data_IF_209620083441
#
_entry.id   IF_209620083441
#
_cell.length_a   1.000
_cell.length_b   1.000
_cell.length_c   1.000
_cell.angle_alpha   90.00
_cell.angle_beta   90.00
_cell.angle_gamma   90.00
#
_symmetry.space_group_name_H-M   'P 1'
#
loop_
_entity.id
_entity.type
_entity.pdbx_description
1 polymer ?
#
# COMPACT_ATOMS: atom_id res chain seq x y z
N UNK A 1 22.49 -10.64 2.54
CA UNK A 1 23.50 -10.83 1.85
C UNK A 1 23.98 -9.53 1.15
N UNK A 2 23.02 -8.04 1.96
CA UNK A 2 24.39 -6.96 1.61
C UNK A 2 23.52 -6.07 0.34
N UNK A 3 22.50 -6.71 -0.49
CA UNK A 3 21.82 -6.26 -1.15
C UNK A 3 20.92 -5.47 -1.32
N UNK A 4 20.36 -4.16 -1.82
CA UNK A 4 19.53 -3.69 -1.80
C UNK A 4 18.08 -3.88 -3.24
N UNK A 5 16.88 -3.27 -2.56
CA UNK A 5 16.15 -3.27 -3.49
C UNK A 5 15.47 -2.08 -3.87
N UNK A 6 15.10 -1.95 -4.80
CA UNK A 6 15.09 -0.18 -5.14
C UNK A 6 13.73 -0.62 -6.16
N UNK A 7 12.80 0.53 -6.07
CA UNK A 7 11.69 0.66 -6.98
C UNK A 7 12.03 1.63 -7.81
N UNK A 8 11.89 1.57 -9.22
CA UNK A 8 12.02 2.17 -10.72
C UNK A 8 11.14 2.41 -11.72
N UNK A 9 10.69 2.46 -12.94
CA UNK A 9 10.13 2.55 -13.81
C UNK A 9 11.01 2.23 -14.97
N UNK A 10 10.20 1.46 -15.86
CA UNK A 10 10.32 1.30 -17.60
C UNK A 10 10.71 2.59 -18.20
N UNK A 11 11.44 2.83 -19.18
CA UNK A 11 11.68 3.93 -19.41
C UNK A 11 10.94 4.20 -20.91
N UNK A 12 10.87 2.92 -21.35
CA UNK A 12 10.04 2.56 -22.81
C UNK A 12 9.56 1.20 -22.18
N UNK A 13 8.09 0.46 -22.67
CA UNK A 13 7.55 -0.38 -22.43
C UNK A 13 6.49 -0.35 -23.82
N UNK A 14 6.68 -1.43 -24.53
CA UNK A 14 5.52 -1.37 -25.51
C UNK A 14 4.56 -2.45 -24.96
N UNK A 15 3.00 -2.05 -24.95
CA UNK A 15 2.06 -2.67 -24.33
C UNK A 15 1.55 -3.24 -25.76
N UNK A 16 1.03 -4.64 -25.31
CA UNK A 16 -0.15 -5.49 -26.59
C UNK A 16 -1.08 -4.15 -27.67
N UNK A 17 -1.44 -3.38 -27.39
CA UNK A 17 -2.08 -2.26 -28.01
C UNK A 17 -1.41 -1.57 -28.64
N UNK A 18 0.21 -1.43 -28.93
CA UNK A 18 1.17 -1.29 -29.87
C UNK A 18 1.62 0.14 -29.34
N UNK A 19 1.04 1.04 -28.21
CA UNK A 19 1.49 2.02 -27.45
C UNK A 19 2.88 1.75 -26.65
N UNK A 20 3.85 2.82 -26.53
CA UNK A 20 5.06 2.92 -26.34
C UNK A 20 4.76 3.58 -25.31
N UNK A 21 4.97 3.00 -23.77
CA UNK A 21 4.83 3.78 -22.61
C UNK A 21 5.92 4.04 -21.52
N UNK A 22 5.90 5.10 -20.93
CA UNK A 22 6.90 4.87 -19.01
C UNK A 22 6.20 4.51 -18.05
N UNK A 23 6.39 3.50 -17.70
CA UNK A 23 5.94 2.68 -16.00
C UNK A 23 6.44 3.92 -15.38
N UNK A 24 5.40 3.47 -14.02
CA UNK A 24 5.74 4.49 -12.58
C UNK A 24 5.25 3.13 -11.94
N UNK A 25 6.68 3.30 -10.54
CA UNK A 25 6.68 2.52 -9.67
C UNK A 25 6.41 0.82 -9.74
N UNK A 26 6.53 0.38 -10.97
CA UNK A 26 5.92 -1.08 -11.12
C UNK A 26 7.22 -2.27 -11.46
N UNK A 27 8.44 -1.93 -11.61
CA UNK A 27 9.86 -2.11 -11.19
C UNK A 27 10.50 -2.45 -10.23
N UNK A 28 10.95 -3.79 -9.33
CA UNK A 28 11.82 -3.59 -8.61
C UNK A 28 13.02 -4.47 -8.82
N UNK A 29 13.40 -3.76 -8.87
CA UNK A 29 15.33 -4.15 -9.09
C UNK A 29 16.19 -4.40 -7.44
N UNK A 30 16.88 -5.55 -8.26
CA UNK A 30 17.79 -5.92 -6.83
C UNK A 30 19.14 -5.45 -6.66
N UNK A 31 20.13 -4.91 -6.19
CA UNK A 31 21.23 -4.50 -6.37
C UNK A 31 22.22 -4.92 -5.69
N UNK A 32 23.60 -5.01 -6.19
CA UNK A 32 24.43 -5.49 -4.97
C UNK A 32 25.14 -4.67 -4.70
N UNK A 33 26.32 -4.46 -3.56
CA UNK A 33 26.65 -3.24 -2.90
C UNK A 33 28.13 -2.50 -3.93
N UNK A 34 27.68 -3.57 -5.09
CA UNK A 34 28.88 -2.53 -6.34
C UNK A 34 27.75 -1.89 -6.95
N UNK A 35 25.97 -1.70 -6.62
CA UNK A 35 25.65 -1.24 -8.01
C UNK A 35 24.81 -2.01 -9.02
N UNK A 36 25.59 -3.42 -9.13
CA UNK A 36 25.33 -4.14 -10.13
C UNK A 36 23.71 -4.58 -10.28
N UNK A 37 23.05 -4.68 -11.01
CA UNK A 37 21.59 -5.04 -11.22
C UNK A 37 21.47 -6.74 -11.05
N UNK A 38 21.44 -7.65 -9.89
CA UNK A 38 21.33 -8.98 -9.68
C UNK A 38 20.14 -9.45 -10.24
N UNK A 39 18.71 -9.01 -9.83
CA UNK A 39 17.70 -9.36 -10.82
C UNK A 39 16.46 -8.48 -10.63
N UNK A 40 15.14 -8.64 -11.60
CA UNK A 40 14.63 -7.57 -11.57
C UNK A 40 13.19 -8.34 -11.43
N UNK A 41 11.71 -7.34 -11.28
CA UNK A 41 10.42 -8.04 -11.12
C UNK A 41 9.75 -7.07 -11.87
N UNK A 42 9.09 -7.56 -13.23
CA UNK A 42 8.79 -6.06 -13.86
C UNK A 42 7.45 -6.42 -13.34
N UNK A 43 6.57 -5.76 -12.99
CA UNK A 43 5.23 -6.67 -12.11
C UNK A 43 4.41 -6.19 -13.24
N UNK A 44 4.32 -6.03 -14.28
CA UNK A 44 3.13 -5.85 -15.34
C UNK A 44 3.79 -7.54 -16.01
N UNK A 45 4.22 -8.20 -16.15
CA UNK A 45 4.60 -9.98 -16.61
C UNK A 45 3.87 -10.86 -15.64
N UNK A 46 4.05 -10.34 -14.14
CA UNK A 46 3.74 -11.29 -12.74
C UNK A 46 2.64 -10.77 -12.57
N UNK A 47 2.19 -9.54 -12.43
CA UNK A 47 0.76 -9.33 -11.63
C UNK A 47 -0.54 -8.90 -12.94
N UNK A 48 -1.84 -8.88 -12.12
CA UNK A 48 -2.35 -8.41 -13.41
C UNK A 48 -2.79 -6.87 -12.98
N UNK A 49 -1.80 -6.96 -14.22
CA UNK A 49 -2.00 -5.45 -14.61
C UNK A 49 -3.00 -4.72 -15.77
N UNK A 50 -3.90 -5.45 -15.72
CA UNK A 50 -5.32 -5.48 -16.24
C UNK A 50 -6.77 -5.45 -15.45
N UNK A 51 -6.36 -5.99 -14.27
CA UNK A 51 -7.51 -5.98 -13.17
C UNK A 51 -8.41 -4.86 -13.33
N UNK A 52 -10.06 -4.92 -13.68
CA UNK A 52 -11.19 -4.27 -14.04
C UNK A 52 -11.44 -3.52 -12.91
N UNK A 53 -11.22 -3.45 -11.42
CA UNK A 53 -12.16 -2.58 -11.01
C UNK A 53 -11.12 -1.98 -10.48
N UNK A 54 -9.73 -1.98 -10.58
CA UNK A 54 -8.75 -1.05 -10.52
C UNK A 54 -8.73 0.18 -11.33
N UNK A 55 -9.14 0.05 -12.54
CA UNK A 55 -9.49 1.07 -13.64
C UNK A 55 -10.42 1.56 -13.25
N UNK A 56 -11.86 1.36 -12.62
CA UNK A 56 -12.68 2.63 -12.48
C UNK A 56 -12.46 2.93 -11.43
N UNK A 57 -11.49 3.49 -10.10
CA UNK A 57 -11.53 3.47 -9.32
C UNK A 57 -10.23 4.45 -8.68
N UNK A 58 -9.17 4.08 -9.56
CA UNK A 58 -7.50 4.40 -9.40
C UNK A 58 -6.82 5.10 -9.64
N UNK A 59 -7.73 5.16 -10.87
CA UNK A 59 -6.96 5.76 -12.64
C UNK A 59 -7.18 7.16 -11.96
N UNK A 60 -6.29 7.46 -10.80
CA UNK A 60 -6.76 9.42 -10.92
C UNK A 60 -5.18 10.18 -11.13
N UNK A 61 -4.08 9.28 -12.06
CA UNK A 61 -3.13 10.35 -12.15
C UNK A 61 -1.59 9.73 -11.74
N UNK A 62 -0.88 10.28 -12.36
CA UNK A 62 0.66 10.10 -11.49
C UNK A 62 0.94 10.07 -9.71
N UNK A 63 0.34 10.97 -9.68
CA UNK A 63 0.69 11.24 -7.78
C UNK A 63 -1.16 10.98 -6.79
N UNK A 64 -0.69 10.62 -5.92
CA UNK A 64 -1.56 10.14 -4.61
C UNK A 64 -2.80 11.04 -4.19
N UNK A 65 -2.31 12.61 -5.06
CA UNK A 65 -3.61 13.71 -4.58
C UNK A 65 -4.31 14.31 -5.98
N UNK A 66 -4.38 13.31 -6.76
CA UNK A 66 -4.91 14.07 -7.73
C UNK A 66 -6.67 13.35 -7.74
N UNK A 67 -7.53 13.47 -6.39
CA UNK A 67 -8.51 12.84 -6.49
C UNK A 67 -9.59 13.98 -6.67
N UNK A 68 -10.59 13.80 -6.98
CA UNK A 68 -11.67 14.53 -8.04
C UNK A 68 -12.71 14.49 -6.92
N UNK A 69 -12.88 15.25 -6.39
CA UNK A 69 -14.03 15.15 -4.81
C UNK A 69 -15.42 15.73 -5.50
N UNK A 70 -15.40 16.36 -6.47
CA UNK A 70 -16.76 16.22 -7.39
C UNK A 70 -17.57 15.28 -7.69
N UNK A 71 -16.53 13.88 -7.84
CA UNK A 71 -17.15 12.84 -8.19
C UNK A 71 -17.48 11.63 -7.09
N UNK A 72 -17.15 12.35 -5.89
CA UNK A 72 -17.39 11.45 -4.37
C UNK A 72 -18.62 10.64 -4.79
N UNK A 73 -18.85 9.39 -4.55
CA UNK A 73 -19.68 8.14 -4.64
C UNK A 73 -20.33 8.08 -6.40
N UNK A 74 -19.51 8.69 -7.22
CA UNK A 74 -19.42 8.46 -9.05
C UNK A 74 -18.35 7.22 -8.92
N UNK A 75 -18.80 6.30 -9.70
CA UNK A 75 -17.89 5.39 -10.46
C UNK A 75 -17.13 5.74 -11.64
N UNK A 76 -16.16 6.04 -12.04
CA UNK A 76 -15.67 6.32 -13.19
C UNK A 76 -16.40 6.00 -14.51
N UNK A 77 -17.15 6.71 -15.49
CA UNK A 77 -17.85 6.29 -16.89
C UNK A 77 -16.73 5.97 -17.74
N UNK A 78 -16.87 5.12 -18.58
CA UNK A 78 -15.97 4.65 -19.48
C UNK A 78 -15.39 5.80 -20.49
N UNK A 79 -16.43 6.88 -20.72
CA UNK A 79 -16.30 8.55 -21.81
C UNK A 79 -14.94 8.97 -20.87
N UNK A 80 -14.91 8.88 -18.92
CA UNK A 80 -14.10 10.00 -18.13
C UNK A 80 -13.12 9.14 -18.52
N UNK A 81 -12.54 8.00 -18.34
CA UNK A 81 -11.55 6.66 -18.63
C UNK A 81 -10.87 7.08 -20.04
N UNK A 82 -11.88 7.51 -21.17
CA UNK A 82 -10.99 7.56 -22.45
C UNK A 82 -10.80 9.12 -22.90
N UNK A 83 -11.35 10.04 -21.59
CA UNK A 83 -11.04 11.42 -21.89
C UNK A 83 -9.31 11.82 -21.10
N UNK A 84 -9.44 10.52 -19.90
CA UNK A 84 -8.61 10.41 -19.33
C UNK A 84 -7.02 10.02 -20.33
N UNK A 85 -7.54 9.23 -21.17
CA UNK A 85 -6.10 8.54 -21.68
C UNK A 85 -5.76 9.41 -22.87
N UNK A 86 -5.98 10.48 -23.14
CA UNK A 86 -5.59 11.63 -23.53
C UNK A 86 -4.75 12.76 -22.90
N UNK A 87 -4.51 12.59 -21.68
CA UNK A 87 -3.88 13.45 -20.88
C UNK A 87 -2.55 12.68 -20.38
N UNK A 88 -1.44 13.13 -20.68
CA UNK A 88 -0.20 12.52 -20.39
C UNK A 88 0.21 13.53 -19.07
N UNK A 89 0.35 13.03 -18.46
CA UNK A 89 0.60 14.02 -16.98
C UNK A 89 2.04 13.02 -16.25
N UNK A 90 3.47 13.56 -16.66
CA UNK A 90 4.53 12.92 -15.58
C UNK A 90 4.71 11.55 -16.13
N UNK A 91 4.27 11.51 -17.31
CA UNK A 91 4.76 10.13 -18.14
C UNK A 91 3.40 8.89 -17.73
N UNK A 92 2.82 9.35 -17.11
CA UNK A 92 1.37 8.26 -16.50
C UNK A 92 0.32 8.71 -17.73
N UNK A 93 -0.19 7.63 -18.69
CA UNK A 93 -1.12 7.13 -19.74
C UNK A 93 -2.26 7.15 -19.01
N UNK A 94 -3.20 7.11 -18.66
CA UNK A 94 -4.65 7.38 -18.25
C UNK A 94 -5.35 5.87 -19.24
N UNK A 95 -5.92 5.22 -17.97
CA UNK A 95 -6.59 4.05 -18.98
C UNK A 95 -6.09 2.49 -18.11
N UNK A 96 -5.55 1.72 -19.61
CA UNK A 96 -5.31 0.43 -18.84
C UNK A 96 -4.15 -0.51 -18.93
N UNK A 97 -3.63 -0.48 -17.78
CA UNK A 97 -2.36 -1.58 -17.66
C UNK A 97 -1.04 -0.55 -17.78
N UNK A 98 -0.05 -1.31 -18.19
CA UNK A 98 1.24 -0.55 -17.87
C UNK A 98 1.17 0.76 -18.85
N UNK A 99 1.87 1.85 -18.19
CA UNK A 99 2.42 2.98 -18.31
C UNK A 99 1.07 4.49 -18.44
N UNK A 100 0.34 3.23 -17.14
CA UNK A 100 -0.08 4.25 -16.33
C UNK A 100 0.27 4.36 -14.67
N UNK A 101 -0.31 4.62 -13.87
CA UNK A 101 0.37 4.68 -12.11
C UNK A 101 -0.26 3.13 -11.64
N UNK A 102 -0.45 2.12 -12.59
CA UNK A 102 -1.33 1.06 -11.92
C UNK A 102 -1.26 0.45 -10.55
N UNK A 103 0.28 0.23 -10.45
CA UNK A 103 0.56 -0.33 -9.57
C UNK A 103 0.83 0.08 -8.24
N UNK A 104 1.91 1.56 -8.21
CA UNK A 104 2.06 2.49 -7.48
C UNK A 104 2.65 1.95 -5.99
N UNK A 105 3.88 1.25 -6.11
CA UNK A 105 4.83 0.55 -4.82
C UNK A 105 5.11 1.36 -4.11
N UNK A 106 4.90 0.74 -2.96
CA UNK A 106 5.44 2.04 -1.87
C UNK A 106 6.00 1.40 -1.06
N UNK A 107 6.03 0.50 -0.46
CA UNK A 107 7.36 -0.66 0.19
C UNK A 107 7.83 -1.48 -0.28
N UNK A 108 8.43 -2.36 -0.04
CA UNK A 108 9.40 -3.80 -0.46
C UNK A 108 9.71 -4.09 0.98
N UNK A 109 9.73 -5.10 1.24
CA UNK A 109 9.83 -6.07 2.36
C UNK A 109 10.63 -7.50 2.01
N UNK A 110 11.72 -8.20 2.66
CA UNK A 110 11.80 -8.96 2.14
C UNK A 110 11.76 -9.96 3.68
N UNK A 111 11.42 -11.52 2.64
CA UNK A 111 11.28 -12.70 3.93
C UNK A 111 12.44 -13.70 3.57
N UNK A 112 13.35 -13.40 4.58
CA UNK A 112 14.69 -14.52 4.38
C UNK A 112 14.35 -15.68 4.44
N UNK A 113 13.34 -16.28 4.84
CA UNK A 113 12.67 -17.90 4.87
C UNK A 113 12.48 -18.54 4.16
N UNK A 114 12.01 -17.87 2.61
CA UNK A 114 11.41 -18.26 1.70
C UNK A 114 12.73 -17.77 0.41
N UNK A 115 13.42 -16.79 0.39
CA UNK A 115 13.81 -15.78 -0.58
C UNK A 115 12.82 -14.95 -1.17
N UNK A 116 11.59 -14.38 -0.87
CA UNK A 116 10.72 -13.77 -1.21
C UNK A 116 10.74 -12.21 -1.17
N UNK A 117 10.24 -11.38 -1.86
CA UNK A 117 9.58 -10.05 -1.66
C UNK A 117 7.97 -10.01 -1.17
N UNK A 118 8.44 -8.75 -0.49
CA UNK A 118 6.67 -8.83 0.12
C UNK A 118 6.55 -6.93 -0.44
N UNK A 119 5.44 -6.84 -0.96
CA UNK A 119 5.30 -5.29 -1.86
C UNK A 119 3.85 -5.06 -1.67
N UNK A 120 3.86 -3.61 -1.00
CA UNK A 120 2.61 -2.99 -1.12
C UNK A 120 1.82 -2.30 -2.16
N UNK A 121 1.15 -2.85 -3.08
CA UNK A 121 0.58 -2.42 -4.26
C UNK A 121 -0.72 -1.27 -3.73
N UNK A 122 -0.32 0.34 -3.84
CA UNK A 122 -1.24 0.63 -3.51
C UNK A 122 -2.28 1.24 -4.14
N UNK A 123 -2.04 1.04 -6.09
CA UNK A 123 -3.55 1.21 -6.81
C UNK A 123 -4.36 0.22 -7.06
N UNK A 124 -3.49 -1.12 -6.35
CA UNK A 124 -4.07 -2.77 -6.45
C UNK A 124 -5.25 -2.68 -5.33
N UNK A 125 -4.66 -2.11 -4.12
CA UNK A 125 -5.58 -2.28 -3.01
C UNK A 125 -5.01 -3.63 -2.60
N UNK A 126 -3.43 -3.99 -2.59
CA UNK A 126 -3.17 -5.10 -2.64
C UNK A 126 -1.24 -5.44 -1.76
N UNK A 127 -1.58 -5.90 -0.98
CA UNK A 127 0.17 -6.36 -0.80
C UNK A 127 0.15 -7.94 -1.46
N UNK A 128 1.39 -8.22 -1.76
CA UNK A 128 1.53 -9.20 -2.89
C UNK A 128 3.08 -9.90 -2.42
N UNK A 129 3.24 -11.37 -2.24
CA UNK A 129 4.34 -12.06 -2.12
C UNK A 129 4.45 -12.71 -3.39
N UNK A 130 5.90 -12.36 -3.60
CA UNK A 130 6.47 -13.00 -4.83
C UNK A 130 7.44 -13.38 -4.67
N UNK A 131 8.03 -14.44 -4.93
CA UNK A 131 8.96 -15.20 -4.90
C UNK A 131 9.89 -14.75 -6.09
N UNK A 132 11.65 -15.22 -5.55
CA UNK A 132 12.89 -15.26 -6.49
C UNK A 132 12.75 -15.71 -8.08
N UNK A 133 11.73 -16.90 -8.03
CA UNK A 133 11.26 -17.23 -9.37
C UNK A 133 10.16 -16.38 -10.27
N UNK A 134 9.97 -15.24 -9.76
CA UNK A 134 8.66 -14.18 -10.05
C UNK A 134 7.89 -14.88 -10.21
N UNK A 135 6.95 -15.85 -9.75
CA UNK A 135 5.60 -16.16 -9.10
C UNK A 135 4.99 -15.74 -8.20
N UNK A 136 4.20 -14.87 -8.09
CA UNK A 136 2.86 -14.84 -7.02
C UNK A 136 2.65 -16.18 -6.00
N UNK A 137 3.22 -15.75 -4.65
CA UNK A 137 2.48 -17.08 -3.56
C UNK A 137 1.72 -16.37 -3.10
N UNK A 138 1.16 -15.52 -3.28
CA UNK A 138 0.11 -14.92 -2.44
C UNK A 138 -0.39 -13.57 -2.74
N UNK A 139 -1.45 -13.25 -2.70
CA UNK A 139 -2.30 -11.51 -2.36
C UNK A 139 -3.17 -11.89 -1.24
N UNK A 140 -3.19 -10.61 -0.61
CA UNK A 140 -3.83 -9.58 0.49
C UNK A 140 -4.52 -8.72 -0.62
N UNK A 141 -5.80 -9.07 -0.48
CA UNK A 141 -6.41 -7.77 -1.43
C UNK A 141 -8.48 -8.41 -1.30
N UNK A 142 -8.96 -7.75 -1.85
CA UNK A 142 -10.35 -7.83 -1.90
C UNK A 142 -10.58 -8.85 -3.11
N UNK A 143 -11.11 -9.80 -3.52
CA UNK A 143 -11.07 -10.78 -4.84
C UNK A 143 -11.41 -10.12 -5.61
N UNK A 144 -11.78 -9.10 -5.50
CA UNK A 144 -12.69 -8.20 -7.08
C UNK A 144 -12.15 -8.18 -7.92
N UNK A 145 -12.29 -8.01 -8.88
CA UNK A 145 -11.84 -8.15 -10.23
C UNK A 145 -10.46 -8.31 -10.53
N UNK A 146 -9.93 -9.70 -9.55
CA UNK A 146 -8.22 -10.60 -10.05
C UNK A 146 -9.47 -11.33 -11.10
N UNK A 147 -8.15 -11.58 -12.18
CA UNK A 147 -8.54 -12.39 -13.55
C UNK A 147 -7.35 -13.79 -12.80
N UNK A 148 -7.62 -15.23 -13.80
CA UNK A 148 -6.58 -16.28 -13.36
C UNK A 148 -6.05 -15.84 -14.10
N UNK A 149 -4.28 -16.12 -13.61
CA UNK A 149 -4.48 -17.31 -12.70
C UNK A 149 -4.23 -16.77 -11.05
N UNK A 150 -4.55 -15.23 -10.96
CA UNK A 150 -3.89 -14.68 -10.16
C UNK A 150 -5.12 -14.43 -8.97
N UNK A 151 -6.33 -14.64 -9.29
CA UNK A 151 -7.73 -15.14 -8.18
C UNK A 151 -7.63 -16.01 -7.38
N UNK A 152 -7.00 -17.15 -7.97
CA UNK A 152 -6.38 -18.70 -7.25
C UNK A 152 -5.03 -18.33 -6.79
N UNK A 153 -4.55 -16.83 -5.70
CA UNK A 153 -3.70 -16.82 -5.05
C UNK A 153 -4.37 -15.27 -3.99
N UNK A 154 -5.51 -15.23 -3.69
CA UNK A 154 -6.00 -14.70 -3.18
C UNK A 154 -6.04 -15.33 -1.99
N UNK A 155 -5.86 -14.34 -0.59
CA UNK A 155 -5.76 -15.40 0.29
C UNK A 155 -7.33 -15.03 0.90
N UNK A 156 -7.72 -16.28 1.85
CA UNK A 156 -9.33 -16.24 2.45
C UNK A 156 -9.18 -16.05 3.49
N UNK A 157 -10.56 -14.73 3.86
CA UNK A 157 -10.19 -14.49 5.43
C UNK A 157 -10.51 -15.27 6.17
N UNK A 158 -10.42 -15.69 7.33
CA UNK A 158 -11.01 -16.39 8.75
C UNK A 158 -11.22 -15.68 9.73
N UNK A 159 -12.04 -16.43 10.48
CA UNK A 159 -11.52 -15.52 12.46
C UNK A 159 -10.91 -16.35 12.84
N UNK A 160 -10.86 -15.78 14.34
CA UNK A 160 -9.89 -16.24 15.27
C UNK A 160 -10.03 -17.52 15.54
N UNK A 161 -11.35 -18.24 15.44
CA UNK A 161 -11.06 -19.99 15.25
C UNK A 161 -10.71 -20.74 13.83
N UNK A 162 -10.21 -19.58 12.63
CA UNK A 162 -10.30 -20.64 11.57
C UNK A 162 -10.87 -21.09 10.56
N UNK A 163 -12.02 -20.49 10.79
CA UNK A 163 -13.02 -20.85 9.51
C UNK A 163 -13.26 -18.95 8.99
N UNK A 164 -13.35 -20.03 7.75
CA UNK A 164 -13.53 -18.84 6.42
C UNK A 164 -14.46 -18.16 6.69
N UNK A 165 -14.67 -16.86 6.55
CA UNK A 165 -15.59 -15.59 6.90
C UNK A 165 -16.08 -15.62 5.29
N UNK A 166 -17.81 -15.31 5.34
CA UNK A 166 -18.28 -15.40 3.74
C UNK A 166 -17.67 -13.38 3.23
N UNK A 167 -17.63 -13.43 2.15
CA UNK A 167 -17.28 -12.49 1.09
C UNK A 167 -18.23 -12.63 0.28
N UNK A 168 -18.68 -10.94 0.27
CA UNK A 168 -19.42 -10.37 -0.84
C UNK A 168 -19.05 -9.13 -1.52
N UNK A 169 -18.30 -9.79 -2.57
CA UNK A 169 -17.85 -8.41 -3.40
C UNK A 169 -16.62 -7.88 -2.86
N UNK A 170 -16.78 -6.69 -2.26
CA UNK A 170 -15.45 -5.37 -1.38
C UNK A 170 -15.67 -5.84 -0.22
N UNK A 171 -16.70 -6.72 0.43
CA UNK A 171 -17.11 -6.78 1.66
C UNK A 171 -16.75 -8.14 2.42
N UNK A 172 -16.09 -8.40 3.57
CA UNK A 172 -16.14 -9.44 4.87
C UNK A 172 -17.39 -9.29 5.68
N UNK A 173 -17.64 -10.57 6.10
CA UNK A 173 -18.37 -10.39 7.32
C UNK A 173 -17.31 -10.38 8.79
N UNK A 174 -17.67 -10.89 9.92
CA UNK A 174 -16.94 -11.06 11.21
C UNK A 174 -16.13 -9.62 11.65
N UNK A 175 -15.97 -8.64 10.82
CA UNK A 175 -15.28 -7.53 10.91
C UNK A 175 -13.95 -7.70 10.58
N UNK A 176 -13.83 -8.14 9.86
CA UNK A 176 -12.51 -8.51 8.80
C UNK A 176 -12.44 -7.50 7.90
N UNK A 177 -11.14 -6.61 7.20
CA UNK A 177 -11.79 -5.25 6.38
C UNK A 177 -10.31 -6.03 5.48
N UNK A 178 -10.41 -5.54 4.54
CA UNK A 178 -9.36 -5.49 3.17
C UNK A 178 -8.18 -4.09 3.48
N UNK A 179 -7.41 -3.92 2.79
CA UNK A 179 -6.11 -3.14 2.84
C UNK A 179 -6.59 -2.35 1.52
N UNK A 180 -7.02 -1.23 1.88
CA UNK A 180 -7.50 -0.02 0.67
C UNK A 180 -6.43 1.27 0.68
N UNK A 181 -6.05 1.25 -0.78
CA UNK A 181 -4.55 2.25 -1.06
C UNK A 181 -3.54 2.16 -0.17
N UNK A 182 -3.50 1.10 0.92
CA UNK A 182 -2.22 1.12 2.08
C UNK A 182 -0.98 1.78 1.39
N UNK A 183 -0.28 2.15 2.59
CA UNK A 183 0.86 2.43 2.46
C UNK A 183 1.68 1.62 3.67
N UNK A 184 3.07 1.16 3.25
CA UNK A 184 3.62 0.03 4.20
C UNK A 184 3.19 -1.61 4.16
N UNK A 185 4.08 -2.14 4.25
CA UNK A 185 3.42 -3.54 4.23
C UNK A 185 5.19 -4.44 4.70
N UNK A 186 5.20 -4.69 6.09
CA UNK A 186 6.19 -5.01 6.37
C UNK A 186 5.68 -6.24 7.54
N UNK A 187 6.66 -7.48 7.36
CA UNK A 187 6.75 -8.84 8.17
C UNK A 187 7.22 -8.26 9.06
N UNK A 188 6.53 -9.15 9.94
CA UNK A 188 6.91 -8.92 11.64
C UNK A 188 7.71 -10.09 12.20
N UNK A 189 9.28 -10.02 11.59
CA UNK A 189 10.30 -11.44 11.52
C UNK A 189 10.21 -11.98 12.97
N UNK A 190 9.97 -11.31 14.23
CA UNK A 190 10.22 -12.11 15.31
C UNK A 190 9.29 -12.82 15.59
N UNK A 191 7.17 -12.60 14.96
CA UNK A 191 6.30 -13.05 15.15
C UNK A 191 5.97 -14.28 13.73
N UNK A 192 6.93 -14.12 13.17
CA UNK A 192 7.18 -14.74 12.33
C UNK A 192 7.78 -16.13 11.83
N UNK A 193 6.88 -17.19 11.47
CA UNK A 193 8.01 -18.44 10.64
C UNK A 193 7.95 -18.33 9.04
N UNK A 194 8.61 -19.68 8.30
CA UNK A 194 8.21 -19.85 7.49
C UNK A 194 7.12 -20.16 6.63
N UNK A 195 5.62 -20.60 7.63
CA UNK A 195 4.48 -21.08 7.73
C UNK A 195 3.56 -21.08 7.59
N UNK A 196 3.86 -19.57 8.83
CA UNK A 196 2.43 -18.42 9.08
C UNK A 196 3.87 -16.88 9.58
N UNK A 197 3.38 -16.19 9.02
CA UNK A 197 3.99 -14.83 8.60
C UNK A 197 3.05 -13.49 9.29
N UNK A 198 3.02 -12.80 10.44
CA UNK A 198 2.51 -11.33 10.24
C UNK A 198 2.74 -10.32 9.68
N UNK A 199 1.93 -9.52 8.86
CA UNK A 199 2.06 -8.91 8.14
C UNK A 199 1.73 -6.99 8.97
N UNK A 200 2.38 -6.09 8.93
CA UNK A 200 1.84 -5.15 9.65
C UNK A 200 1.66 -3.80 8.54
N UNK A 201 0.34 -3.29 8.50
CA UNK A 201 0.06 -2.13 7.47
C UNK A 201 -0.79 -1.30 7.94
N UNK A 202 -0.77 0.02 7.12
CA UNK A 202 -1.29 1.27 7.35
C UNK A 202 -2.22 1.19 6.07
N UNK A 203 -2.84 0.88 6.36
CA UNK A 203 -4.80 1.04 5.86
C UNK A 203 -5.10 2.34 5.14
N UNK A 204 -4.33 3.39 4.37
CA UNK A 204 -4.86 4.79 4.21
C UNK A 204 -6.01 4.42 4.48
N UNK A 205 -7.38 3.73 3.23
CA UNK A 205 -8.77 3.84 3.36
C UNK A 205 -8.99 5.07 1.86
N UNK A 206 -8.33 5.61 1.42
CA UNK A 206 -8.47 6.23 0.25
C UNK A 206 -9.12 6.09 -0.99
N UNK A 207 -9.57 4.30 -1.05
CA UNK A 207 -9.94 3.71 -2.21
C UNK A 207 -11.36 2.86 -1.39
N UNK A 208 -11.28 2.95 -0.36
CA UNK A 208 -12.25 1.88 0.46
C UNK A 208 -13.17 1.25 -0.59
N UNK A 209 -13.85 0.16 -0.43
CA UNK A 209 -14.29 -0.29 -1.04
C UNK A 209 -14.43 -0.36 -2.56
N UNK A 210 -13.74 0.45 -3.30
CA UNK A 210 -13.28 -0.06 -4.70
C UNK A 210 -13.78 1.71 -5.18
N UNK A 211 -14.04 2.70 -3.96
CA UNK A 211 -14.81 4.00 -3.71
C UNK A 211 -13.25 4.96 -3.81
N UNK A 212 -13.48 5.94 -4.95
CA UNK A 212 -12.18 7.22 -5.01
C UNK A 212 -13.44 8.41 -5.85
N UNK A 213 -13.19 9.45 -4.96
CA UNK A 213 -12.82 9.35 -3.42
C UNK A 213 -13.62 8.38 -2.49
N UNK A 214 -13.29 8.18 -1.40
CA UNK A 214 -13.85 7.20 -0.51
C UNK A 214 -15.33 8.09 0.13
N UNK A 215 -16.68 7.64 0.19
CA UNK A 215 -17.74 7.95 0.76
C UNK A 215 -17.30 8.31 2.17
N UNK A 216 -17.90 9.71 2.91
CA UNK A 216 -18.24 10.23 4.26
C UNK A 216 -17.73 9.42 5.20
N UNK A 217 -18.75 7.69 5.31
CA UNK A 217 -18.42 6.93 5.92
C UNK A 217 -17.70 6.17 6.21
N UNK A 218 -16.74 6.04 4.90
CA UNK A 218 -15.49 5.27 4.68
C UNK A 218 -14.43 6.33 4.99
N UNK A 219 -13.81 7.55 5.17
CA UNK A 219 -13.20 8.00 5.62
C UNK A 219 -12.22 7.86 6.82
N UNK A 220 -11.72 7.09 6.85
CA UNK A 220 -10.95 6.33 7.82
C UNK A 220 -9.59 5.40 7.54
N UNK A 221 -8.65 6.20 8.13
CA UNK A 221 -7.46 5.18 8.18
C UNK A 221 -7.19 4.51 9.35
N UNK A 222 -6.28 3.05 9.16
CA UNK A 222 -6.25 1.88 9.82
C UNK A 222 -4.44 1.73 9.83
N UNK A 223 -4.12 1.39 11.06
CA UNK A 223 -2.99 0.39 11.53
C UNK A 223 -3.37 -0.86 11.76
N UNK A 224 -3.05 -1.66 10.81
CA UNK A 224 -3.37 -3.09 10.87
C UNK A 224 -2.09 -4.27 11.25
N UNK A 225 -2.32 -5.17 11.62
CA UNK A 225 -1.92 -6.31 11.36
C UNK A 225 -2.28 -7.44 11.21
N UNK A 226 -1.72 -8.23 9.98
CA UNK A 226 -2.44 -9.63 9.74
C UNK A 226 -1.48 -10.43 9.99
N UNK A 227 -2.05 -11.72 10.26
CA UNK A 227 -1.88 -13.74 10.35
C UNK A 227 -2.20 -14.18 9.01
N UNK A 228 -0.90 -14.53 8.36
CA UNK A 228 -1.08 -15.23 7.06
C UNK A 228 -0.66 -16.53 7.37
N UNK A 229 -1.34 -17.38 6.69
CA UNK A 229 -1.05 -19.09 6.96
C UNK A 229 -0.78 -19.43 5.59
N UNK A 230 0.19 -19.71 5.08
CA UNK A 230 0.79 -19.42 3.80
C UNK A 230 0.71 -20.58 3.09
N UNK A 231 0.55 -21.73 3.68
CA UNK A 231 0.21 -23.57 3.35
C UNK A 231 -1.26 -23.49 2.61
N UNK A 232 -1.94 -22.76 4.23
CA UNK A 232 -3.71 -23.05 3.95
C UNK A 232 -4.35 -21.36 3.07
N UNK A 233 -3.30 -21.03 2.56
CA UNK A 233 -4.00 -19.46 1.47
C UNK A 233 -5.28 -18.66 2.65
N UNK A 234 -4.31 -18.53 3.94
CA UNK A 234 -5.68 -17.81 4.83
C UNK A 234 -4.95 -16.29 5.32
N UNK A 235 -6.02 -15.63 5.54
CA UNK A 235 -5.50 -14.39 6.17
C UNK A 235 -6.59 -14.05 7.35
N UNK A 236 -5.83 -13.87 8.82
CA UNK A 236 -6.44 -13.51 10.05
C UNK A 236 -5.83 -11.86 10.07
N UNK A 237 -7.40 -10.53 10.33
CA UNK A 237 -6.72 -9.62 11.23
C UNK A 237 -6.95 -10.16 12.97
N UNK A 238 -5.59 -9.62 12.97
CA UNK A 238 -5.03 -9.96 14.47
C UNK A 238 -5.15 -8.49 15.10
N UNK A 239 -4.73 -7.69 14.86
CA UNK A 239 -4.72 -6.38 15.27
C UNK A 239 -5.41 -5.13 14.27
N UNK A 240 -5.85 -4.19 14.69
CA UNK A 240 -6.00 -2.55 13.83
C UNK A 240 -6.02 -1.53 15.20
N UNK A 241 -5.99 -0.73 15.08
CA UNK A 241 -6.13 0.60 15.47
C UNK A 241 -6.35 2.12 14.45
N UNK A 242 -7.55 2.64 14.67
CA UNK A 242 -8.10 4.29 13.34
C UNK A 242 -9.22 4.03 13.34
N UNK A 243 -9.97 2.70 13.07
CA UNK A 243 -11.41 3.47 12.32
C UNK A 243 -12.49 3.91 13.38
N UNK A 244 -12.16 3.97 14.66
CA UNK A 244 -12.71 4.83 15.94
C UNK A 244 -12.77 6.27 15.79
N UNK A 245 -11.61 6.58 15.27
CA UNK A 245 -10.80 7.97 15.34
C UNK A 245 -11.45 8.66 14.36
N UNK A 246 -11.67 8.02 13.28
CA UNK A 246 -12.57 8.50 11.69
C UNK A 246 -11.91 9.04 11.54
N UNK A 247 -12.34 10.52 11.11
CA UNK A 247 -12.25 11.48 9.76
C UNK A 247 -10.75 12.03 10.67
N UNK A 248 -10.48 12.47 12.12
CA UNK A 248 -9.51 13.25 12.74
C UNK A 248 -8.05 12.86 12.47
N UNK A 249 -8.10 11.09 12.02
CA UNK A 249 -6.76 10.68 11.77
C UNK A 249 -7.04 9.80 10.72
N UNK A 250 -7.90 10.22 9.57
CA UNK A 250 -7.52 9.51 8.17
C UNK A 250 -6.54 10.35 7.50
N UNK A 251 -5.66 9.70 7.11
CA UNK A 251 -4.79 9.73 6.54
C UNK A 251 -4.52 9.12 4.84
N UNK A 252 -4.79 9.72 3.64
CA UNK A 252 -5.40 9.08 2.72
C UNK A 252 -4.00 9.15 1.71
N UNK A 253 -3.19 9.02 2.31
CA UNK A 253 -1.72 9.05 1.54
C UNK A 253 -0.41 9.15 2.50
N UNK A 254 0.45 8.49 2.13
CA UNK A 254 1.91 7.93 3.01
C UNK A 254 1.47 7.45 4.05
N UNK A 255 2.17 7.53 5.32
CA UNK A 255 2.25 7.10 6.57
C UNK A 255 2.70 5.38 6.75
N UNK A 256 2.77 4.95 7.84
CA UNK A 256 4.16 3.60 8.37
C UNK A 256 3.19 3.11 9.68
N UNK A 257 2.61 1.98 9.28
CA UNK A 257 2.60 0.52 10.55
C UNK A 257 3.67 -0.21 10.53
N UNK A 258 4.73 -0.39 11.63
CA UNK A 258 5.71 -1.01 11.69
C UNK A 258 6.39 -1.70 13.34
N UNK A 259 6.59 -2.86 13.08
CA UNK A 259 7.06 -3.45 14.13
C UNK A 259 8.27 -2.83 14.90
N UNK A 260 8.23 -2.99 16.05
CA UNK A 260 9.51 -2.51 16.72
C UNK A 260 9.95 -3.85 17.66
N UNK A 261 11.12 -4.27 17.33
CA UNK A 261 11.20 -5.93 18.05
C UNK A 261 12.01 -5.41 19.41
N UNK A 262 12.91 -4.63 19.69
CA UNK A 262 13.58 -4.03 20.98
C UNK A 262 12.60 -3.71 21.84
N UNK A 263 11.42 -3.44 21.56
CA UNK A 263 10.17 -3.06 22.55
C UNK A 263 9.29 -3.81 22.17
N UNK A 264 9.23 -4.72 21.69
CA UNK A 264 8.12 -5.56 21.44
C UNK A 264 6.52 -4.73 21.47
N UNK A 265 6.58 -3.88 20.09
CA UNK A 265 5.83 -2.92 19.86
C UNK A 265 5.54 -2.40 18.62
N UNK A 266 4.18 -1.84 18.08
CA UNK A 266 3.67 -1.30 16.99
C UNK A 266 3.93 0.21 16.88
N UNK A 267 5.46 0.97 15.96
CA UNK A 267 4.90 2.34 16.11
C UNK A 267 3.88 2.45 14.42
N UNK A 268 3.53 3.47 14.64
CA UNK A 268 2.43 4.05 13.56
C UNK A 268 2.41 5.39 13.62
N UNK A 269 2.86 6.02 12.07
CA UNK A 269 2.80 6.95 11.52
C UNK A 269 1.40 7.62 10.82
N UNK A 270 0.68 8.12 11.29
CA UNK A 270 -0.58 9.16 10.04
C UNK A 270 -0.21 10.32 9.58
N UNK A 271 0.99 10.04 8.54
CA UNK A 271 1.31 11.07 7.82
C UNK A 271 1.19 12.23 7.57
N UNK A 272 -0.21 12.01 6.89
CA UNK A 272 -1.14 13.44 6.34
C UNK A 272 -2.43 12.79 6.68
N UNK A 273 -2.78 12.75 8.19
CA UNK A 273 -4.17 12.80 9.09
C UNK A 273 -4.15 14.71 8.91
N UNK A 274 -5.72 14.59 8.60
CA UNK A 274 -6.62 15.65 8.26
C UNK A 274 -6.06 16.05 7.04
N UNK A 275 -5.49 15.79 5.88
CA UNK A 275 -5.46 15.96 5.06
C UNK A 275 -6.55 15.99 4.16
N UNK A 276 -7.64 17.17 3.83
CA UNK A 276 -8.90 17.34 3.35
C UNK A 276 -8.39 17.72 1.73
N UNK A 277 -7.91 16.98 1.35
CA UNK A 277 -7.28 17.91 -0.10
C UNK A 277 -8.22 18.33 -1.32
N UNK A 278 -8.29 19.14 -1.57
CA UNK A 278 -8.95 19.83 -2.92
C UNK A 278 -8.23 19.28 -4.11
N UNK A 279 -8.47 18.45 -4.74
CA UNK A 279 -7.84 17.72 -6.04
C UNK A 279 -7.51 19.34 -6.80
N UNK A 280 -5.95 19.53 -6.55
CA UNK A 280 -6.18 20.41 -7.97
C UNK A 280 -4.17 19.71 -8.85
N UNK A 281 -3.89 20.07 -9.35
CA UNK A 281 -2.61 20.00 -10.15
C UNK A 281 -1.86 20.73 -9.03
N UNK A 282 -1.34 20.36 -8.43
CA UNK A 282 -0.50 21.19 -7.12
C UNK A 282 0.56 22.31 -7.90
N UNK A 283 0.62 23.51 -8.04
CA UNK A 283 1.44 24.36 -7.72
C UNK A 283 2.23 24.06 -6.29
N UNK A 284 3.96 24.26 -6.83
CA UNK A 284 4.55 24.66 -5.35
C UNK A 284 4.28 25.26 -4.25
N UNK A 285 3.23 26.73 -4.54
CA UNK A 285 2.78 27.39 -4.05
C UNK A 285 1.38 26.99 -2.75
N UNK A 286 0.89 25.75 -3.92
CA UNK A 286 -0.15 25.51 -3.04
C UNK A 286 0.14 24.15 -2.28
N UNK A 287 1.25 23.32 -2.79
CA UNK A 287 1.89 22.12 -1.92
C UNK A 287 2.01 23.10 -0.14
N UNK A 288 2.96 24.31 -0.31
CA UNK A 288 2.84 24.97 0.85
C UNK A 288 1.78 25.79 1.77
N UNK A 289 0.57 25.35 1.40
CA UNK A 289 -0.59 25.87 1.76
C UNK A 289 -1.27 24.47 2.45
N UNK A 290 -1.13 23.12 1.95
CA UNK A 290 -1.45 21.94 2.21
C UNK A 290 -1.04 21.82 3.51
N UNK A 291 -0.06 21.89 4.08
CA UNK A 291 0.38 21.59 4.65
C UNK A 291 -0.53 22.11 6.56
N UNK A 292 -0.85 23.39 6.38
CA UNK A 292 -1.94 24.19 7.19
C UNK A 292 -3.21 23.48 7.23
N UNK A 293 -3.43 23.02 8.94
CA UNK A 293 -4.41 22.26 9.34
C UNK A 293 -3.59 20.54 9.38
N UNK A 294 -2.86 19.69 8.50
CA UNK A 294 -2.70 18.85 8.46
C UNK A 294 -2.18 18.42 10.25
N UNK A 295 -2.27 17.08 10.67
CA UNK A 295 -2.01 16.99 12.11
C UNK A 295 -1.74 15.51 12.18
N UNK A 296 -0.07 15.44 11.42
CA UNK A 296 0.31 14.14 11.70
C UNK A 296 0.45 13.17 13.39
N UNK A 297 0.17 11.82 13.31
CA UNK A 297 0.20 11.17 14.60
C UNK A 297 1.34 10.11 14.89
N UNK A 298 2.39 10.30 15.32
CA UNK A 298 3.50 9.33 16.44
C UNK A 298 2.68 8.38 17.01
N UNK A 299 2.51 7.47 16.70
CA UNK A 299 1.82 6.34 18.06
C UNK A 299 2.82 5.21 18.42
N UNK A 300 2.85 4.64 19.79
CA UNK A 300 3.58 3.70 19.97
C UNK A 300 2.34 2.85 20.52
N UNK A 301 1.68 1.59 20.01
CA UNK A 301 1.35 0.80 20.97
C UNK A 301 2.11 -0.65 21.44
N UNK A 302 2.37 -1.63 22.32
CA UNK A 302 2.84 -2.26 22.93
C UNK A 302 1.97 -3.51 21.76
N UNK A 303 2.63 -4.96 22.04
CA UNK A 303 1.73 -5.75 20.98
C UNK A 303 0.55 -5.96 21.41
N UNK A 304 -0.21 -6.09 20.55
CA UNK A 304 -1.64 -6.55 20.56
C UNK A 304 -2.54 -5.79 22.26
N UNK A 305 -1.98 -4.51 22.20
CA UNK A 305 -3.08 -3.60 23.12
C UNK A 305 -3.77 -2.52 22.01
N UNK A 306 -4.76 -2.03 22.35
CA UNK A 306 -5.14 -0.70 21.54
C UNK A 306 -5.50 0.06 21.60
N UNK A 307 -4.86 0.52 23.24
CA UNK A 307 -3.92 2.14 23.58
C UNK A 307 -2.97 2.23 23.50
N UNK A 308 -2.33 3.48 23.02
CA UNK A 308 -1.36 3.80 23.01
C UNK A 308 -0.58 3.79 23.94
N UNK A 309 0.81 3.48 24.13
CA UNK A 309 1.47 3.55 25.05
C UNK A 309 2.18 5.26 25.04
N UNK A 310 2.32 5.57 23.59
CA UNK A 310 2.83 6.84 23.13
C UNK A 310 1.90 7.23 22.29
N UNK A 311 1.54 8.49 22.23
CA UNK A 311 0.93 9.91 21.49
C UNK A 311 1.33 10.46 21.26
N UNK A 312 1.91 11.13 19.82
CA UNK A 312 2.50 12.65 19.81
C UNK A 312 1.47 13.13 18.31
N UNK A 313 0.68 13.96 18.59
CA UNK A 313 0.19 14.80 17.54
C UNK A 313 1.28 16.07 16.96
N UNK A 314 1.18 16.11 15.46
CA UNK A 314 2.05 17.53 14.88
C UNK A 314 1.22 18.26 14.67
N UNK A 315 1.66 19.29 14.71
CA UNK A 315 0.78 20.45 13.84
C UNK A 315 1.43 21.13 12.81
N UNK A 316 0.34 21.33 11.60
CA UNK A 316 1.24 22.19 10.58
C UNK A 316 2.08 21.58 9.99
N UNK A 317 2.51 19.97 9.96
CA UNK A 317 3.23 19.02 9.50
C UNK A 317 2.78 18.02 8.28
N UNK A 318 3.75 17.92 7.56
CA UNK A 318 3.12 16.32 6.67
C UNK A 318 3.91 15.72 6.50
N UNK A 319 4.43 14.44 6.35
CA UNK A 319 5.46 13.60 6.63
C UNK A 319 5.49 12.01 5.62
N UNK A 320 6.32 11.75 4.78
CA UNK A 320 6.35 10.58 4.16
C UNK A 320 5.54 9.34 5.28
N UNK A 321 7.11 9.26 5.81
CA UNK A 321 6.85 8.14 6.54
C UNK A 321 7.92 8.46 8.27
N UNK A 322 7.47 7.71 9.50
CA UNK A 322 8.43 7.94 10.33
C UNK A 322 9.12 6.45 10.68
N UNK A 323 11.08 6.55 11.05
CA UNK A 323 11.19 5.62 11.31
C UNK A 323 12.05 5.80 12.73
N UNK A 324 12.26 5.20 13.40
CA UNK A 324 12.64 5.48 14.65
C UNK A 324 14.35 4.57 14.62
N UNK A 325 15.16 5.76 15.11
CA UNK A 325 16.55 5.16 15.03
C UNK A 325 17.42 5.08 16.26
N UNK A 326 17.97 4.40 16.29
CA UNK A 326 19.00 4.31 17.66
C UNK A 326 20.44 5.54 17.28
N UNK A 327 20.35 6.50 18.16
CA UNK A 327 21.36 7.31 18.21
C UNK A 327 22.34 7.21 18.56
N UNK A 328 22.41 5.88 19.69
CA UNK A 328 24.14 5.23 19.63
C UNK A 328 24.65 4.78 18.81
N UNK A 329 23.79 3.73 18.36
CA UNK A 329 24.10 3.03 16.75
C UNK A 329 24.51 4.09 15.78
N UNK A 330 24.08 5.06 15.06
CA UNK A 330 24.44 5.82 14.25
C UNK A 330 25.22 6.53 14.39
N UNK A 331 25.68 6.79 16.07
CA UNK A 331 27.23 7.70 16.30
C UNK A 331 28.31 6.73 16.43
N UNK A 332 27.97 5.48 16.31
CA UNK A 332 28.99 4.70 16.49
C UNK A 332 29.60 3.99 14.98
N UNK A 333 28.50 4.38 14.11
CA UNK A 333 28.41 3.42 12.68
C UNK A 333 29.32 4.91 12.07
N UNK A 334 29.11 6.10 12.73
CA UNK A 334 29.62 7.40 11.85
C UNK A 334 31.09 7.71 11.97
N UNK A 335 31.74 6.53 12.75
CA UNK A 335 32.99 6.47 13.50
C UNK A 335 34.28 5.47 13.16
N UNK A 336 33.69 4.68 11.44
CA UNK A 336 34.26 4.19 10.70
C UNK A 336 34.39 4.83 9.39
#
# INVERSE_FOLDING_TARGET
NGNYFLRVAAAAYARPDGKTVRTVRDVIVEVDESGNVVDDWRLWEILDSYRDNVIKTMDQGAVCLNIDFSKEGQTLSAADLAAMDKSDRFGDIAGVGPGRNWAHVNSIDYDPTDDSIILSVRNQSAVVKIGRDHQVKWILASPEGWRSPWKDKVLKPVNASGQILKVEGSTCEGGFDWTWTQHSAFRVDEKSTKDVIYVSVFDNGDGRGMEQPALPNMKYSRAVVYKIDQKKMTVQQVWEFGQERGNDWYSPVTSLAKYQADKDSVMVYSGSAGLFGKPSAMKPEELAKMTKGVHPYLMEFRWGEKEPAVEIKLNDAMGYQAFPFNLQEALNNSRH
#
